data_IF_347824946631
#
_entry.id   IF_347824946631
#
_cell.length_a   1.000
_cell.length_b   1.000
_cell.length_c   1.000
_cell.angle_alpha   90.00
_cell.angle_beta   90.00
_cell.angle_gamma   90.00
#
_symmetry.space_group_name_H-M   'P 1'
#
loop_
_entity.id
_entity.type
_entity.pdbx_description
1 polymer ?
#
# COMPACT_ATOMS: atom_id res chain seq x y z
N UNK A 1 -17.81 -3.69 28.32
CA UNK A 1 -16.67 -2.81 29.02
C UNK A 1 -15.32 -3.49 28.60
N UNK A 2 -14.82 -4.54 28.73
CA UNK A 2 -13.57 -5.23 28.29
C UNK A 2 -13.50 -5.57 26.89
N UNK A 3 -14.17 -6.15 26.86
CA UNK A 3 -14.55 -6.59 25.01
C UNK A 3 -14.97 -5.44 24.16
N UNK A 4 -15.13 -4.12 24.32
CA UNK A 4 -15.27 -2.87 23.83
C UNK A 4 -14.17 -2.54 24.03
N UNK A 5 -13.25 -2.21 24.63
CA UNK A 5 -11.98 -1.73 25.22
C UNK A 5 -11.08 -2.40 23.96
N UNK A 6 -11.06 -3.60 23.75
CA UNK A 6 -10.47 -4.19 22.94
C UNK A 6 -10.88 -4.24 21.56
N UNK A 7 -12.01 -4.41 21.00
CA UNK A 7 -12.63 -3.61 20.24
C UNK A 7 -11.97 -2.42 19.53
N UNK A 8 -11.74 -1.38 20.57
CA UNK A 8 -11.63 0.30 20.08
C UNK A 8 -10.13 -0.31 20.02
N UNK A 9 -9.03 -0.64 21.24
CA UNK A 9 -7.80 -0.71 21.19
C UNK A 9 -7.28 -1.65 19.47
N UNK A 10 -7.84 -2.27 19.15
CA UNK A 10 -7.82 -3.19 17.42
C UNK A 10 -8.27 -2.48 16.26
N UNK A 11 -9.25 -1.48 16.77
CA UNK A 11 -9.59 -0.24 15.31
C UNK A 11 -8.33 0.64 15.48
N UNK A 12 -8.03 1.01 16.55
CA UNK A 12 -7.23 1.75 16.71
C UNK A 12 -5.63 1.30 15.93
N UNK A 13 -5.32 -0.02 15.66
CA UNK A 13 -4.39 -0.44 15.07
C UNK A 13 -4.33 -0.15 13.29
N UNK A 14 -2.98 0.43 13.35
CA UNK A 14 -3.06 0.66 11.74
C UNK A 14 -3.09 -0.63 10.93
N UNK A 15 -4.04 -1.50 10.75
CA UNK A 15 -4.01 -2.55 10.41
C UNK A 15 -5.33 -2.85 9.62
N UNK A 16 -5.51 -3.20 8.30
CA UNK A 16 -6.79 -3.85 8.21
C UNK A 16 -8.01 -4.54 9.04
N UNK A 17 -8.95 -4.77 8.60
CA UNK A 17 -9.88 -5.49 8.95
C UNK A 17 -9.29 -6.61 9.15
N UNK A 18 -9.44 -7.33 10.02
CA UNK A 18 -8.65 -8.78 10.09
C UNK A 18 -10.23 -9.78 9.95
N UNK A 19 -9.93 -11.56 9.70
CA UNK A 19 -10.42 -12.39 10.60
C UNK A 19 -9.95 -13.30 11.25
N UNK A 20 -9.40 -13.45 12.61
CA UNK A 20 -9.16 -14.07 13.28
C UNK A 20 -9.20 -15.94 13.02
N UNK A 21 -10.76 -15.88 12.40
CA UNK A 21 -10.63 -17.18 12.40
C UNK A 21 -11.05 -18.06 10.92
N UNK A 22 -10.20 -17.00 10.15
CA UNK A 22 -9.97 -17.35 8.83
C UNK A 22 -8.69 -18.64 8.94
N UNK A 23 -9.53 -19.64 8.27
CA UNK A 23 -8.79 -20.73 8.08
C UNK A 23 -7.74 -21.21 6.59
N UNK A 24 -7.79 -20.21 5.96
CA UNK A 24 -6.89 -19.83 4.75
C UNK A 24 -6.07 -18.12 4.68
N UNK A 25 -5.30 -18.19 4.13
CA UNK A 25 -4.46 -16.55 3.95
C UNK A 25 -5.38 -15.65 3.16
N UNK A 26 -6.44 -16.45 2.25
CA UNK A 26 -7.08 -15.29 1.48
C UNK A 26 -8.32 -14.52 2.87
N UNK A 27 -8.82 -15.43 3.42
CA UNK A 27 -9.99 -14.55 4.20
C UNK A 27 -9.40 -14.45 5.42
N UNK A 28 -8.17 -14.24 5.73
CA UNK A 28 -7.35 -13.34 6.67
C UNK A 28 -7.80 -12.03 6.40
N UNK A 29 -7.48 -11.25 5.69
CA UNK A 29 -7.55 -10.12 5.47
C UNK A 29 -9.24 -9.81 3.82
N UNK A 30 -10.37 -9.82 4.40
CA UNK A 30 -11.90 -10.13 3.27
C UNK A 30 -11.54 -8.55 2.27
N UNK A 31 -11.55 -9.08 1.34
CA UNK A 31 -11.45 -7.95 0.23
C UNK A 31 -12.34 -6.90 0.73
N UNK A 32 -13.74 -7.08 1.23
CA UNK A 32 -14.28 -5.73 1.22
C UNK A 32 -14.13 -5.37 2.66
N UNK A 33 -14.06 -5.74 3.39
CA UNK A 33 -13.16 -5.28 4.58
C UNK A 33 -11.82 -4.31 4.28
N UNK A 34 -10.94 -4.35 3.34
CA UNK A 34 -10.34 -3.25 2.53
C UNK A 34 -10.58 -2.49 1.44
N UNK A 35 -11.28 -2.72 0.80
CA UNK A 35 -11.87 -2.38 -0.16
C UNK A 35 -13.78 -2.21 -0.55
N UNK A 36 -14.90 -1.20 -0.08
CA UNK A 36 -15.53 -1.15 0.61
C UNK A 36 -16.58 -1.23 -1.05
N UNK A 37 -18.02 -1.96 -1.03
CA UNK A 37 -18.51 -2.34 -2.32
C UNK A 37 -18.50 -1.30 -2.88
N UNK A 38 -19.37 -0.08 -2.66
CA UNK A 38 -19.88 1.16 -3.74
C UNK A 38 -18.21 1.54 -4.40
N UNK A 39 -17.07 1.27 -3.72
CA UNK A 39 -15.75 1.46 -3.84
C UNK A 39 -15.35 0.48 -5.23
N UNK A 40 -16.09 -0.70 -4.89
CA UNK A 40 -15.32 -1.90 -6.03
C UNK A 40 -16.60 -1.80 -6.82
N UNK A 41 -17.43 -1.63 -6.89
CA UNK A 41 -18.53 -1.16 -8.15
C UNK A 41 -18.43 0.07 -9.22
N UNK A 42 -17.50 0.84 -8.35
CA UNK A 42 -17.25 2.19 -9.09
C UNK A 42 -15.68 1.64 -10.35
N UNK A 43 -15.17 0.94 -9.31
CA UNK A 43 -13.55 0.59 -10.26
C UNK A 43 -14.14 -0.17 -11.67
N UNK A 44 -15.36 -0.98 -11.86
CA UNK A 44 -15.91 -1.57 -13.10
C UNK A 44 -16.24 -0.21 -14.42
N UNK A 45 -16.06 1.24 -14.09
CA UNK A 45 -15.99 1.66 -15.26
C UNK A 45 -14.48 2.05 -15.63
N UNK A 46 -13.39 1.26 -15.11
CA UNK A 46 -12.25 1.31 -15.59
C UNK A 46 -11.90 0.18 -16.46
N UNK A 47 -12.54 -0.85 -16.34
CA UNK A 47 -12.14 -1.80 -17.04
C UNK A 47 -12.84 -1.89 -18.33
N UNK A 48 -13.15 -1.50 -19.20
CA UNK A 48 -13.63 -1.16 -20.59
C UNK A 48 -12.19 -0.53 -21.28
N UNK A 49 -12.20 0.38 -20.45
CA UNK A 49 -11.03 1.29 -21.50
C UNK A 49 -9.44 0.78 -20.75
N UNK A 50 -9.17 -0.23 -19.88
CA UNK A 50 -8.08 -0.90 -19.59
C UNK A 50 -7.88 -2.05 -20.83
N UNK A 51 -9.29 -2.97 -21.05
CA UNK A 51 -9.09 -4.01 -22.37
C UNK A 51 -9.02 -3.34 -23.51
N UNK A 52 -9.54 -1.86 -23.76
CA UNK A 52 -9.47 -1.81 -25.39
C UNK A 52 -8.09 -1.20 -25.03
N UNK A 53 -7.38 -0.83 -24.34
CA UNK A 53 -5.48 -0.26 -24.37
C UNK A 53 -5.11 -1.19 -25.39
N UNK A 54 -4.32 -1.01 -26.13
CA UNK A 54 -3.74 -1.68 -27.39
C UNK A 54 -2.27 -2.48 -26.77
N UNK A 55 -1.74 -1.37 -25.43
CA UNK A 55 -0.37 -1.38 -25.32
C UNK A 55 -0.12 -1.19 -23.74
N UNK A 56 1.11 -2.25 -22.88
CA UNK A 56 0.57 -2.32 -21.82
C UNK A 56 1.15 -0.39 -21.28
N UNK A 57 1.88 0.01 -22.57
CA UNK A 57 2.09 1.43 -22.01
C UNK A 57 0.44 2.25 -21.71
N UNK A 58 0.16 2.75 -22.73
CA UNK A 58 -1.17 2.47 -22.06
C UNK A 58 -2.42 2.41 -21.71
N UNK A 59 -2.42 1.07 -21.01
CA UNK A 59 -2.69 0.27 -19.89
C UNK A 59 -1.87 1.31 -18.84
N UNK A 60 -0.95 1.41 -18.44
CA UNK A 60 -0.17 2.29 -17.52
C UNK A 60 -0.84 3.86 -17.54
N UNK A 61 -0.69 4.60 -18.46
CA UNK A 61 -1.57 6.21 -18.14
C UNK A 61 -2.97 5.89 -18.40
N UNK A 62 -3.44 4.75 -18.38
CA UNK A 62 -5.08 4.54 -17.46
C UNK A 62 -4.89 4.35 -15.86
N UNK A 63 -4.14 4.30 -15.71
CA UNK A 63 -3.81 4.37 -13.83
C UNK A 63 -3.39 5.67 -13.25
N UNK A 64 -4.00 5.88 -12.31
CA UNK A 64 -3.39 6.78 -11.35
C UNK A 64 -2.35 6.94 -11.10
N UNK A 65 -1.25 6.16 -11.00
CA UNK A 65 -0.01 5.86 -10.61
C UNK A 65 0.86 5.10 -11.59
N UNK A 66 1.69 6.10 -12.70
CA UNK A 66 2.39 5.36 -13.63
C UNK A 66 4.07 5.31 -13.44
N UNK A 67 4.25 5.26 -11.58
CA UNK A 67 5.69 5.40 -11.42
C UNK A 67 6.20 4.02 -10.87
N UNK A 68 4.93 3.32 -10.20
CA UNK A 68 5.01 1.81 -9.10
C UNK A 68 5.51 1.32 -10.23
N UNK A 69 6.87 0.52 -10.43
CA UNK A 69 7.31 -0.68 -10.97
C UNK A 69 6.52 -1.76 -10.59
N UNK A 70 6.35 -2.19 -9.20
CA UNK A 70 5.37 -3.53 -8.93
C UNK A 70 4.00 -3.27 -9.27
N UNK A 71 3.06 -2.04 -9.75
CA UNK A 71 1.83 -2.28 -9.91
C UNK A 71 2.15 -2.03 -11.67
N UNK A 72 3.35 -2.26 -12.60
CA UNK A 72 3.83 -1.74 -13.67
C UNK A 72 4.19 -3.58 -14.09
N UNK A 73 4.69 -4.39 -13.56
CA UNK A 73 5.19 -5.54 -13.04
C UNK A 73 3.80 -6.39 -13.18
N UNK A 74 3.08 -6.64 -12.11
CA UNK A 74 1.64 -6.79 -12.31
C UNK A 74 0.20 -6.59 -13.40
N UNK A 75 0.53 -5.25 -13.66
CA UNK A 75 -0.75 -4.93 -15.14
C UNK A 75 -0.32 -5.67 -16.21
N UNK A 76 1.11 -5.62 -16.69
CA UNK A 76 1.89 -6.25 -17.33
C UNK A 76 1.23 -7.93 -17.60
N UNK A 77 1.44 -8.60 -16.37
CA UNK A 77 1.51 -9.97 -16.19
C UNK A 77 -0.02 -10.14 -16.19
N UNK A 78 -1.16 -9.31 -15.15
CA UNK A 78 -2.32 -9.77 -15.85
C UNK A 78 -2.96 -9.83 -17.13
N UNK A 79 -2.27 -9.28 -18.18
CA UNK A 79 -2.74 -8.57 -19.66
C UNK A 79 -1.68 -9.73 -20.63
N UNK A 80 -1.09 -10.63 -19.78
CA UNK A 80 -0.56 -11.49 -20.78
C UNK A 80 -1.25 -13.18 -20.73
N UNK A 81 -2.40 -13.06 -19.83
CA UNK A 81 -3.47 -13.87 -20.55
C UNK A 81 -4.26 -13.53 -21.46
N UNK A 82 -5.17 -14.21 -22.28
CA UNK A 82 -6.18 -13.61 -23.05
C UNK A 82 -7.14 -13.37 -22.95
N UNK A 83 -7.58 -13.56 -21.43
CA UNK A 83 -8.62 -12.77 -20.61
C UNK A 83 -7.92 -12.97 -19.35
N UNK A 84 -7.43 -11.52 -18.88
CA UNK A 84 -7.24 -11.10 -17.75
C UNK A 84 -8.69 -11.08 -17.15
N UNK A 85 -8.14 -11.42 -15.65
CA UNK A 85 -8.96 -11.18 -14.48
C UNK A 85 -9.49 -10.12 -13.97
N UNK A 86 -11.12 -9.96 -13.96
CA UNK A 86 -11.06 -8.54 -13.43
C UNK A 86 -10.97 -7.93 -12.14
N UNK A 87 -11.14 -9.03 -11.06
CA UNK A 87 -10.65 -8.95 -9.89
C UNK A 87 -9.58 -8.56 -9.51
N UNK A 88 -8.20 -9.25 -9.99
CA UNK A 88 -7.21 -8.63 -10.14
C UNK A 88 -7.13 -7.44 -10.89
N UNK A 89 -7.41 -6.98 -11.96
CA UNK A 89 -7.56 -5.52 -12.47
C UNK A 89 -8.23 -4.28 -11.88
N UNK A 90 -8.94 -4.52 -10.69
CA UNK A 90 -9.37 -3.85 -9.95
C UNK A 90 -8.93 -3.62 -8.88
N UNK A 91 -8.38 -4.25 -8.01
CA UNK A 91 -7.48 -4.53 -7.01
C UNK A 91 -6.06 -3.55 -7.55
N UNK A 92 -5.60 -3.86 -8.40
CA UNK A 92 -4.50 -3.16 -9.21
C UNK A 92 -4.77 -1.42 -9.61
N UNK A 93 -5.70 -1.71 -10.05
CA UNK A 93 -6.02 0.17 -10.01
C UNK A 93 -6.54 0.67 -8.68
N UNK A 94 -7.21 -0.14 -7.96
CA UNK A 94 -6.92 0.55 -6.62
C UNK A 94 -5.39 0.36 -5.93
N UNK A 95 -4.85 -0.14 -5.97
CA UNK A 95 -3.60 -0.11 -5.02
C UNK A 95 -2.94 1.16 -5.81
N UNK A 96 -2.86 1.38 -7.21
CA UNK A 96 -2.03 2.75 -7.80
C UNK A 96 -2.84 3.89 -7.14
N UNK A 97 -4.32 3.92 -7.32
CA UNK A 97 -4.91 4.96 -6.61
C UNK A 97 -4.10 5.49 -5.46
N UNK A 98 -4.14 4.20 -4.36
CA UNK A 98 -3.88 4.48 -2.54
C UNK A 98 -2.54 4.75 -3.07
N UNK A 99 -1.51 4.52 -3.83
CA UNK A 99 -0.04 4.60 -3.87
C UNK A 99 0.08 6.33 -4.27
N UNK A 100 -0.48 6.48 -5.01
CA UNK A 100 -1.06 8.16 -5.32
C UNK A 100 -1.17 8.99 -4.18
N UNK A 101 -2.16 8.62 -4.15
CA UNK A 101 -2.94 9.56 -2.82
C UNK A 101 -1.86 9.70 -1.72
N UNK A 102 -0.99 8.63 -1.40
CA UNK A 102 0.07 8.27 -0.79
C UNK A 102 1.06 9.49 -0.85
N UNK A 103 1.45 9.36 -2.15
CA UNK A 103 2.64 10.93 -2.82
C UNK A 103 1.99 12.01 -3.03
N UNK A 104 0.97 12.44 -2.94
CA UNK A 104 0.43 13.29 -2.75
C UNK A 104 0.29 14.08 -1.18
N UNK A 105 -0.63 13.26 -0.36
CA UNK A 105 -0.79 13.76 0.74
C UNK A 105 0.14 12.81 2.13
N UNK A 106 1.03 12.00 1.90
CA UNK A 106 1.61 11.36 2.62
C UNK A 106 2.63 11.82 3.75
N UNK A 107 2.64 12.23 4.67
CA UNK A 107 3.27 13.56 5.29
C UNK A 107 3.78 14.83 5.26
N UNK A 108 2.42 15.36 4.71
CA UNK A 108 1.82 16.50 3.97
C UNK A 108 1.04 17.45 4.44
N UNK A 109 0.09 18.41 4.30
CA UNK A 109 -1.11 18.98 4.15
C UNK A 109 -1.53 18.31 2.93
N UNK A 110 -2.79 17.34 3.12
CA UNK A 110 -3.63 17.15 2.18
C UNK A 110 -4.03 18.30 1.17
N UNK A 111 -3.90 18.28 -0.28
CA UNK A 111 -4.24 18.76 -0.77
C UNK A 111 -5.40 18.93 -1.04
N UNK A 112 -6.50 20.22 -1.43
CA UNK A 112 -7.67 20.52 -1.53
C UNK A 112 -8.29 19.27 -2.63
N UNK A 113 -9.31 18.77 -2.39
CA UNK A 113 -10.22 17.85 -3.10
C UNK A 113 -9.98 17.90 -4.49
N UNK A 114 -10.34 19.00 -4.87
CA UNK A 114 -10.38 19.19 -6.71
C UNK A 114 -8.65 19.01 -7.14
N UNK A 115 -7.85 19.42 -6.70
CA UNK A 115 -6.54 19.14 -7.07
C UNK A 115 -6.16 17.57 -7.05
N UNK A 116 -6.64 16.54 -5.82
CA UNK A 116 -6.35 15.30 -5.62
C UNK A 116 -7.47 14.18 -6.86
N UNK A 117 -8.75 14.72 -7.15
CA UNK A 117 -9.76 14.39 -8.47
C UNK A 117 -8.66 14.57 -9.58
N UNK A 118 -8.08 15.54 -9.94
CA UNK A 118 -7.98 15.69 -10.99
C UNK A 118 -5.92 14.91 -11.44
N UNK A 119 -5.72 14.84 -10.28
CA UNK A 119 -4.08 13.99 -9.99
C UNK A 119 -4.76 12.45 -9.99
N UNK A 120 -5.36 11.89 -9.94
CA UNK A 120 -6.08 10.58 -9.59
C UNK A 120 -6.64 10.18 -10.96
N UNK A 121 -7.25 11.12 -11.65
CA UNK A 121 -7.60 10.45 -13.10
C UNK A 121 -6.95 9.67 -13.31
N UNK A 122 -7.70 8.54 -13.69
CA UNK A 122 -9.22 8.26 -13.96
C UNK A 122 -9.75 7.87 -13.13
N UNK A 123 -9.27 7.86 -11.86
CA UNK A 123 -9.83 6.84 -10.65
C UNK A 123 -11.56 8.09 -10.61
N UNK A 124 -11.99 7.01 -10.19
CA UNK A 124 -13.82 7.52 -10.03
C UNK A 124 -14.01 8.05 -8.45
N UNK A 125 -14.58 9.24 -8.22
CA UNK A 125 -14.20 10.31 -7.34
C UNK A 125 -14.67 10.03 -6.01
N UNK A 126 -15.54 8.60 -6.13
CA UNK A 126 -15.88 7.98 -5.03
C UNK A 126 -14.86 7.25 -4.12
N UNK A 127 -13.44 6.52 -4.66
CA UNK A 127 -12.52 6.57 -4.65
C UNK A 127 -11.83 6.92 -3.87
N UNK A 128 -11.90 8.80 -4.46
CA UNK A 128 -11.21 9.57 -3.86
C UNK A 128 -11.33 10.00 -2.31
N UNK A 129 -13.15 10.37 -2.35
CA UNK A 129 -13.58 10.67 -1.05
C UNK A 129 -13.73 9.73 -0.13
N UNK A 130 -13.61 8.34 -0.22
CA UNK A 130 -13.23 7.04 0.74
C UNK A 130 -12.16 7.19 1.30
N UNK A 131 -10.65 7.19 0.24
CA UNK A 131 -9.59 7.37 0.88
C UNK A 131 -8.97 8.81 1.69
N UNK A 132 -9.81 10.20 1.63
CA UNK A 132 -10.16 11.16 1.62
C UNK A 132 -10.75 10.89 3.32
N UNK A 133 -11.61 10.14 3.57
CA UNK A 133 -12.68 10.13 4.69
C UNK A 133 -11.73 8.93 5.54
N UNK A 134 -11.08 8.24 4.83
CA UNK A 134 -10.54 6.94 6.08
C UNK A 134 -8.92 7.20 6.44
N UNK A 135 -8.48 7.48 5.06
CA UNK A 135 -6.68 8.13 5.53
C UNK A 135 -6.30 9.51 5.65
N UNK A 136 -7.28 10.42 6.28
CA UNK A 136 -7.05 11.56 6.75
C UNK A 136 -7.77 11.65 7.94
N UNK A 137 -7.31 13.12 9.07
CA UNK A 137 -8.05 13.55 10.13
C UNK A 137 -7.90 14.77 10.23
N UNK A 138 -8.85 15.38 10.96
CA UNK A 138 -8.53 16.95 11.12
C UNK A 138 -8.34 17.17 12.53
N UNK A 139 -6.92 17.94 12.61
CA UNK A 139 -6.28 17.72 13.76
C UNK A 139 -6.87 19.16 14.57
N UNK A 140 -6.87 18.84 15.59
CA UNK A 140 -7.53 19.27 16.99
C UNK A 140 -7.25 20.91 16.65
N UNK A 141 -8.52 21.74 16.46
CA UNK A 141 -8.26 23.07 16.57
C UNK A 141 -8.06 24.13 14.80
N UNK A 142 -8.23 22.65 14.37
CA UNK A 142 -7.92 23.08 12.48
C UNK A 142 -8.86 22.31 11.42
N UNK A 143 -9.48 23.56 10.60
CA UNK A 143 -10.75 22.37 9.98
C UNK A 143 -9.52 21.89 8.52
N UNK A 144 -8.46 21.79 8.12
CA UNK A 144 -7.80 20.98 7.66
C UNK A 144 -7.52 19.83 7.92
N UNK A 145 -7.53 19.19 6.43
CA UNK A 145 -7.56 17.65 6.84
C UNK A 145 -6.08 16.80 6.29
N UNK A 146 -5.30 16.41 7.62
CA UNK A 146 -3.98 15.83 7.71
C UNK A 146 -3.96 14.72 7.43
N UNK A 147 -3.10 13.85 6.82
CA UNK A 147 -2.41 12.48 6.92
C UNK A 147 -1.30 12.64 8.21
N UNK A 148 -1.67 11.97 9.28
CA UNK A 148 -0.81 12.03 10.21
C UNK A 148 0.08 10.61 10.32
N UNK A 149 0.64 10.17 10.77
CA UNK A 149 1.71 8.72 10.73
C UNK A 149 0.60 8.23 10.65
N UNK A 150 -0.18 7.79 11.60
CA UNK A 150 -0.67 6.44 12.06
C UNK A 150 -1.37 6.14 11.27
N UNK A 151 -2.15 7.24 10.29
CA UNK A 151 -3.27 7.10 8.60
C UNK A 151 -2.00 7.00 7.90
N UNK A 152 -0.92 7.42 7.87
CA UNK A 152 0.08 7.27 6.39
C UNK A 152 0.56 5.11 6.96
N UNK A 153 0.76 4.96 7.99
CA UNK A 153 1.17 3.70 8.43
C UNK A 153 -0.23 2.29 8.24
N UNK A 154 -1.76 2.73 8.25
CA UNK A 154 -2.85 2.46 7.85
C UNK A 154 -2.90 2.08 6.15
N UNK A 155 -2.13 3.48 5.68
CA UNK A 155 -2.64 3.54 3.99
C UNK A 155 -1.40 2.50 3.87
N UNK A 156 -0.47 2.40 4.26
CA UNK A 156 0.64 1.45 3.64
C UNK A 156 0.27 0.11 4.29
N UNK A 157 -0.65 -0.48 5.23
CA UNK A 157 -0.49 -2.05 5.95
C UNK A 157 -1.92 -2.32 5.01
N UNK A 158 -2.71 -1.41 4.54
CA UNK A 158 -4.15 -1.71 3.46
C UNK A 158 -3.09 -2.06 2.18
N UNK A 159 -2.38 -1.19 1.43
CA UNK A 159 -1.87 -1.48 0.41
C UNK A 159 -1.20 -3.19 0.29
N UNK A 160 -0.67 -3.06 1.21
CA UNK A 160 0.53 -3.94 1.46
C UNK A 160 -0.36 -5.61 1.41
N UNK A 161 -1.82 -5.43 2.40
CA UNK A 161 -2.55 -6.42 2.69
C UNK A 161 -3.32 -6.75 1.17
N UNK A 162 -3.73 -5.91 0.11
CA UNK A 162 -3.93 -6.05 -0.90
C UNK A 162 -2.72 -6.27 -2.02
N UNK A 163 -1.21 -5.98 -1.89
CA UNK A 163 -0.19 -6.66 -2.50
C UNK A 163 0.05 -8.06 -2.36
N UNK A 164 -0.26 -8.90 -0.94
CA UNK A 164 0.00 -9.89 -0.97
C UNK A 164 -1.34 -11.04 -1.61
N UNK A 165 -2.38 -10.34 -1.43
CA UNK A 165 -4.02 -10.64 -2.28
C UNK A 165 -3.07 -11.49 -3.70
N UNK A 166 -2.68 -10.43 -4.29
CA UNK A 166 -2.29 -9.87 -5.75
C UNK A 166 -0.87 -11.59 -6.10
N UNK A 167 -0.22 -11.50 -4.82
CA UNK A 167 1.44 -12.27 -5.31
C UNK A 167 0.92 -13.42 -4.56
N UNK A 168 -0.26 -14.29 -4.41
CA UNK A 168 -0.54 -15.58 -3.71
C UNK A 168 0.13 -15.58 -2.45
N UNK A 169 0.31 -14.62 -1.84
CA UNK A 169 1.04 -14.47 -0.18
C UNK A 169 2.41 -14.24 -0.32
N UNK A 170 3.40 -14.61 -1.69
CA UNK A 170 4.26 -14.72 -1.81
C UNK A 170 5.26 -13.28 -2.29
N UNK A 171 4.84 -12.26 -2.08
CA UNK A 171 5.52 -10.91 -2.79
C UNK A 171 7.35 -10.41 -2.23
N UNK A 172 7.43 -10.28 -3.44
CA UNK A 172 9.13 -9.79 -2.95
C UNK A 172 8.88 -8.49 -2.38
N UNK A 173 9.08 -8.17 -1.56
CA UNK A 173 9.57 -7.01 -0.82
C UNK A 173 10.49 -6.15 -0.87
N UNK A 174 11.23 -6.11 -2.20
CA UNK A 174 12.33 -5.14 -2.89
C UNK A 174 11.71 -4.53 -3.39
N UNK A 175 10.95 -5.11 -4.31
CA UNK A 175 10.15 -4.25 -5.26
C UNK A 175 9.26 -3.55 -4.74
N UNK A 176 8.07 -3.81 -3.83
CA UNK A 176 7.40 -2.56 -2.83
C UNK A 176 8.12 -1.48 -2.39
N UNK A 177 9.40 -1.87 -1.31
CA UNK A 177 9.98 -1.09 -0.69
C UNK A 177 10.57 0.42 -1.64
N UNK A 178 10.91 -0.04 -2.86
CA UNK A 178 11.29 1.00 -3.52
C UNK A 178 9.88 1.98 -3.75
N UNK A 179 8.82 0.98 -4.43
CA UNK A 179 7.29 2.00 -4.58
C UNK A 179 7.06 2.59 -3.36
N UNK A 180 7.09 2.26 -1.97
CA UNK A 180 6.58 2.89 -0.92
C UNK A 180 7.37 4.32 -0.79
N UNK A 181 8.69 4.31 -1.12
CA UNK A 181 9.60 4.95 -1.16
C UNK A 181 10.45 4.57 0.59
N UNK A 182 9.90 3.34 1.29
CA UNK A 182 10.26 3.11 2.72
C UNK A 182 11.70 3.24 2.38
N UNK A 183 12.68 4.05 2.86
CA UNK A 183 14.33 3.39 2.67
C UNK A 183 14.30 1.82 3.36
N UNK A 184 14.71 1.32 2.49
CA UNK A 184 14.75 -0.14 2.71
C UNK A 184 16.23 0.04 3.94
N UNK A 185 14.75 -0.16 5.21
CA UNK A 185 15.64 0.04 6.45
C UNK A 185 16.85 -1.43 6.54
N UNK A 186 17.83 -0.62 6.38
CA UNK A 186 19.51 -1.17 6.19
C UNK A 186 19.06 -2.88 7.25
N UNK A 187 19.12 -3.89 6.77
CA UNK A 187 19.08 -4.89 8.01
C UNK A 187 19.97 -4.44 9.15
N UNK A 188 19.10 -4.54 10.18
CA UNK A 188 19.60 -4.58 11.52
C UNK A 188 20.99 -4.83 11.62
N UNK A 189 21.28 -3.80 11.68
CA UNK A 189 22.58 -3.15 11.55
C UNK A 189 22.80 -3.07 13.29
N UNK A 190 23.46 -4.59 14.28
CA UNK A 190 23.35 -4.15 15.54
C UNK A 190 24.40 -2.71 16.19
N UNK A 191 23.86 -1.46 15.98
CA UNK A 191 24.73 -0.34 16.56
C UNK A 191 24.59 -0.45 17.85
N UNK A 192 25.92 -1.28 18.57
CA UNK A 192 26.22 -1.10 19.90
C UNK A 192 27.33 -1.69 20.28
N UNK A 193 28.35 -1.90 19.34
CA UNK A 193 29.32 -1.92 19.83
C UNK A 193 30.53 -1.97 18.96
N UNK A 194 31.20 -1.30 19.53
CA UNK A 194 32.67 -0.03 18.86
C UNK A 194 33.26 -1.41 18.01
N UNK A 195 33.83 -0.28 17.11
CA UNK A 195 35.02 -0.93 16.19
C UNK A 195 36.16 -1.47 16.59
N UNK A 196 36.15 -2.87 16.26
CA UNK A 196 37.72 -3.65 16.62
C UNK A 196 37.39 -4.17 15.24
N UNK A 197 38.42 -4.04 14.54
CA UNK A 197 38.78 -4.49 13.42
C UNK A 197 39.12 -6.25 13.21
N UNK A 198 38.68 -7.06 12.50
CA UNK A 198 38.91 -8.54 12.44
C UNK A 198 40.45 -8.88 12.70
N UNK A 199 41.02 -8.07 12.37
CA UNK A 199 43.00 -7.80 12.63
C UNK A 199 42.91 -7.34 14.24
N UNK A 200 42.25 -7.31 14.38
CA UNK A 200 42.59 -6.97 16.03
C UNK A 200 42.35 -8.81 16.72
N UNK A 201 41.95 -9.44 15.86
CA UNK A 201 41.35 -10.53 17.17
C UNK A 201 42.44 -11.91 16.42
N UNK A 202 43.28 -11.58 15.02
CA UNK A 202 44.51 -12.69 14.91
C UNK A 202 45.78 -12.15 15.69
N UNK A 203 46.10 -10.65 16.72
CA UNK A 203 47.26 -10.58 16.49
C UNK A 203 47.59 -11.24 18.06
N UNK A 204 46.49 -11.74 18.96
CA UNK A 204 46.52 -11.69 20.71
C UNK A 204 46.40 -13.45 20.78
N UNK A 205 46.83 -14.03 20.04
CA UNK A 205 46.43 -15.50 20.19
C UNK A 205 48.39 -16.55 19.95
N UNK A 206 49.26 -15.51 19.70
CA UNK A 206 49.95 -15.45 19.61
C UNK A 206 51.27 -15.30 20.91
N UNK A 207 51.21 -13.98 21.43
CA UNK A 207 52.30 -14.07 22.56
C UNK A 207 51.04 -13.57 23.87
N UNK A 208 50.79 -15.15 24.25
CA UNK A 208 50.84 -16.05 25.50
C UNK A 208 51.48 -16.98 25.91
N UNK A 209 52.61 -17.23 25.74
CA UNK A 209 53.24 -18.39 26.14
C UNK A 209 54.23 -17.41 27.19
#
# INVERSE_FOLDING_TARGET
>A
FAEEAKLAADAARPIPPYDLDATTPEDAYPLHGIIPEQEWAALDALLPQLKAAESHAQRYQLLSNTRSNWVKGHVKHAYEAPKPNPKTVKILAYIAAMLSFRALAGGKDVPERKSIVDRLSPTPEIVVDSLLARFTEKLRGTNKPKVTSQMDMSLLTHVFALCLKIDDFATDTTLIAADLRMGVTKRVSPSGERHVPIAWLQARAVDGA
#
